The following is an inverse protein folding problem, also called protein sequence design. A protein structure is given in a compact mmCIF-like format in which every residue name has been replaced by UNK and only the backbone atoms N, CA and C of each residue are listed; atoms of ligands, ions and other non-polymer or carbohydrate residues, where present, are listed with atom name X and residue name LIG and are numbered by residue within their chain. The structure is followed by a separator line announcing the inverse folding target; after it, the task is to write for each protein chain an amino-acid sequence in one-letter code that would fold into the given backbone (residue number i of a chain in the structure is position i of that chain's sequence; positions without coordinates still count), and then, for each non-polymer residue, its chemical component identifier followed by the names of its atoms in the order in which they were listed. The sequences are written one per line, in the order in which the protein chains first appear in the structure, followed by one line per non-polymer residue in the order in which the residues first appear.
data_IF_937312035636
#
_entry.id   IF_937312035636
#
_cell.length_a   1.000
_cell.length_b   1.000
_cell.length_c   1.000
_cell.angle_alpha   90.00
_cell.angle_beta   90.00
_cell.angle_gamma   90.00
#
_symmetry.space_group_name_H-M   'P 1'
#
loop_
_entity.id
_entity.type
_entity.pdbx_description
1 polymer ?
#
# COMPACT_ATOMS: atom_id res chain seq x y z
N UNK A 1 -29.53 -9.05 1.15
CA UNK A 1 -30.48 -8.32 1.03
C UNK A 1 -31.70 -8.39 -0.04
N UNK A 2 -32.99 -8.19 0.26
CA UNK A 2 -34.02 -8.35 -1.08
C UNK A 2 -33.58 -7.35 -2.28
N UNK A 3 -33.63 -7.60 -3.34
CA UNK A 3 -33.54 -6.64 -4.31
C UNK A 3 -34.68 -5.54 -3.91
N UNK A 4 -35.75 -5.39 -3.61
CA UNK A 4 -36.54 -4.62 -2.88
C UNK A 4 -36.10 -3.43 -1.90
N UNK A 5 -34.97 -4.34 -0.56
CA UNK A 5 -34.37 -3.29 -0.06
C UNK A 5 -33.23 -1.93 -0.60
N UNK A 6 -32.69 -2.55 -1.88
CA UNK A 6 -31.68 -2.08 -2.23
C UNK A 6 -32.02 -0.81 -3.29
N UNK A 7 -33.52 -1.00 -3.64
CA UNK A 7 -34.25 -0.13 -4.33
C UNK A 7 -34.80 0.98 -3.43
N UNK A 8 -35.39 0.63 -2.19
CA UNK A 8 -35.68 1.18 -1.45
C UNK A 8 -34.83 2.65 -0.78
N UNK A 9 -33.61 1.72 -0.37
CA UNK A 9 -32.24 2.59 0.01
C UNK A 9 -31.99 3.73 -1.00
N UNK A 10 -32.30 3.40 -2.01
CA UNK A 10 -31.47 3.76 -3.34
C UNK A 10 -32.62 5.16 -3.52
N UNK A 11 -33.65 4.57 -3.62
CA UNK A 11 -35.20 5.89 -3.87
C UNK A 11 -34.94 7.03 -2.62
N UNK A 12 -34.39 6.38 -1.37
CA UNK A 12 -34.27 7.28 -0.01
C UNK A 12 -33.22 8.03 -0.45
N UNK A 13 -32.26 7.60 -0.47
CA UNK A 13 -31.06 8.29 -0.76
C UNK A 13 -31.00 9.62 -1.84
N UNK A 14 -31.38 9.18 -3.10
CA UNK A 14 -31.81 10.17 -4.65
C UNK A 14 -32.70 10.90 -4.01
N UNK A 15 -34.00 11.13 -3.10
CA UNK A 15 -34.59 12.16 -2.95
C UNK A 15 -34.24 12.61 -1.69
N UNK A 16 -33.55 12.24 -0.73
CA UNK A 16 -33.32 12.88 0.52
C UNK A 16 -31.87 13.61 0.98
N UNK A 17 -30.95 12.88 -0.29
CA UNK A 17 -29.20 12.93 -0.36
C UNK A 17 -29.11 12.53 1.46
N UNK A 18 -29.75 11.89 1.62
CA UNK A 18 -29.25 10.68 2.93
C UNK A 18 -29.21 9.03 2.63
N UNK A 19 -27.85 8.73 2.78
CA UNK A 19 -27.25 7.68 2.67
C UNK A 19 -27.51 6.83 3.65
N UNK A 20 -28.89 5.77 4.04
CA UNK A 20 -29.03 4.45 4.77
C UNK A 20 -28.05 3.73 4.27
N UNK A 21 -27.08 2.98 5.23
CA UNK A 21 -26.17 2.26 5.27
C UNK A 21 -26.22 0.51 6.43
N UNK A 22 -26.89 -0.29 5.94
CA UNK A 22 -26.88 -1.47 7.18
C UNK A 22 -25.45 -1.70 7.37
N UNK A 23 -25.80 -1.65 8.52
CA UNK A 23 -24.24 -2.45 9.40
C UNK A 23 -24.48 -4.01 9.56
N UNK A 24 -23.89 -4.53 8.99
CA UNK A 24 -23.64 -6.27 9.69
C UNK A 24 -23.00 -6.65 10.38
N UNK A 25 -21.80 -5.64 11.16
CA UNK A 25 -20.74 -6.29 12.02
C UNK A 25 -20.90 -4.76 12.94
N UNK A 26 -20.95 -5.19 14.21
CA UNK A 26 -20.62 -4.03 15.93
C UNK A 26 -19.49 -3.59 15.43
N UNK A 27 -18.35 -4.76 14.96
CA UNK A 27 -16.75 -4.72 15.30
C UNK A 27 -16.52 -3.01 13.63
N UNK A 28 -17.23 -2.88 12.88
CA UNK A 28 -16.90 -2.38 11.84
C UNK A 28 -16.88 -0.86 12.70
N UNK A 29 -17.91 -0.81 13.55
CA UNK A 29 -17.94 0.77 14.43
C UNK A 29 -16.77 1.11 15.39
N UNK A 30 -16.14 0.01 15.63
CA UNK A 30 -15.33 -0.06 17.14
C UNK A 30 -13.51 0.34 16.22
N UNK A 31 -13.37 0.66 15.64
CA UNK A 31 -11.92 0.38 14.62
C UNK A 31 -11.38 1.47 15.03
N UNK A 32 -11.26 2.86 15.34
CA UNK A 32 -10.53 4.02 15.26
C UNK A 32 -9.42 3.55 16.53
N UNK A 33 -10.56 3.08 17.79
CA UNK A 33 -10.12 2.90 18.94
C UNK A 33 -8.98 1.76 19.32
N UNK A 34 -8.95 1.40 18.26
CA UNK A 34 -7.00 -0.04 18.72
C UNK A 34 -6.07 0.62 18.85
N UNK A 35 -6.12 1.69 18.01
CA UNK A 35 -4.35 2.29 17.51
C UNK A 35 -4.11 3.18 18.46
N UNK A 36 -4.91 3.75 18.52
CA UNK A 36 -4.71 4.96 20.11
C UNK A 36 -4.24 4.13 21.10
N UNK A 37 -4.80 2.87 21.86
CA UNK A 37 -4.38 2.20 22.92
C UNK A 37 -2.77 1.77 22.78
N UNK A 38 -2.23 1.34 21.22
CA UNK A 38 -0.98 0.57 21.36
C UNK A 38 0.15 2.45 21.34
N UNK A 39 -0.45 3.75 21.45
CA UNK A 39 0.48 4.68 21.11
C UNK A 39 0.14 5.27 22.77
N UNK A 40 1.24 6.29 23.47
CA UNK A 40 0.86 7.24 24.24
C UNK A 40 -0.15 8.26 23.96
N UNK A 41 -1.19 8.06 25.35
CA UNK A 41 -2.46 8.22 25.38
C UNK A 41 -2.46 9.76 25.75
N UNK A 42 -1.78 10.49 26.72
CA UNK A 42 -1.60 11.40 27.48
C UNK A 42 -1.05 12.48 26.85
N UNK A 43 -2.33 13.57 26.51
CA UNK A 43 -1.74 14.79 26.55
C UNK A 43 -0.06 15.54 26.69
N UNK A 44 -0.65 15.17 27.83
CA UNK A 44 1.17 15.77 28.77
C UNK A 44 1.88 14.95 28.04
N UNK A 45 1.98 13.95 27.70
CA UNK A 45 3.32 12.92 27.53
C UNK A 45 3.75 13.26 25.78
N UNK A 46 2.92 14.35 24.89
CA UNK A 46 3.54 14.33 23.90
C UNK A 46 4.62 15.55 23.28
N UNK A 47 5.47 15.48 23.04
CA UNK A 47 6.95 16.21 23.15
C UNK A 47 6.44 17.09 21.36
N UNK A 48 7.43 18.21 21.56
CA UNK A 48 7.39 19.26 20.70
C UNK A 48 7.89 17.78 19.46
N UNK A 49 7.84 18.32 18.20
CA UNK A 49 8.55 17.38 17.25
C UNK A 49 9.81 17.54 16.92
N UNK A 50 10.48 16.48 16.88
CA UNK A 50 11.96 16.74 16.61
C UNK A 50 12.24 16.29 14.87
N UNK A 51 11.42 16.32 14.35
CA UNK A 51 11.48 16.05 13.02
C UNK A 51 10.37 16.23 12.23
N UNK A 52 10.81 16.79 11.07
CA UNK A 52 9.74 17.75 9.69
C UNK A 52 9.73 16.52 8.72
N UNK A 53 8.26 16.47 8.26
CA UNK A 53 7.98 15.84 7.53
C UNK A 53 7.62 16.49 5.91
N UNK A 54 7.72 15.29 4.70
CA UNK A 54 6.77 16.32 3.70
C UNK A 54 5.34 16.41 3.51
N UNK A 55 5.06 17.42 3.39
CA UNK A 55 3.70 18.14 3.98
C UNK A 55 2.68 17.37 2.93
N UNK A 56 3.03 16.94 1.70
CA UNK A 56 1.73 15.85 0.72
C UNK A 56 1.61 14.65 1.58
N UNK A 57 2.81 13.94 2.01
CA UNK A 57 2.84 12.91 2.78
C UNK A 57 1.74 12.89 3.93
N UNK A 58 2.19 13.71 4.88
CA UNK A 58 1.14 14.40 5.84
C UNK A 58 -0.02 14.37 5.55
N UNK A 59 -0.32 14.91 4.64
CA UNK A 59 -2.15 15.67 4.02
C UNK A 59 -2.67 13.79 3.85
N UNK A 60 -1.82 13.13 3.20
CA UNK A 60 -2.64 11.92 2.73
C UNK A 60 -2.62 11.15 4.06
N UNK A 61 -1.78 11.17 5.16
CA UNK A 61 -1.72 10.42 6.20
C UNK A 61 -2.85 10.95 6.72
N UNK A 62 -2.79 12.44 7.37
CA UNK A 62 -4.30 12.60 7.85
C UNK A 62 -5.19 12.39 7.41
N UNK A 63 -5.63 12.38 6.11
CA UNK A 63 -6.84 11.84 5.32
C UNK A 63 -7.43 10.34 6.21
N UNK A 64 -6.26 9.63 5.80
CA UNK A 64 -6.35 8.04 6.03
C UNK A 64 -7.19 7.95 7.87
N UNK A 65 -6.01 8.90 8.81
CA UNK A 65 -6.69 8.71 10.21
C UNK A 65 -7.97 9.42 10.62
N UNK A 66 -8.00 10.26 9.67
CA UNK A 66 -9.53 11.37 10.08
C UNK A 66 -10.90 10.32 9.57
N UNK A 67 -10.84 9.53 8.79
CA UNK A 67 -11.86 8.94 8.28
C UNK A 67 -12.51 7.88 8.36
N UNK A 68 -13.76 7.28 9.00
CA UNK A 68 -14.26 5.98 9.13
C UNK A 68 -14.20 5.25 8.00
N UNK A 69 -14.47 5.08 6.41
CA UNK A 69 -14.45 4.52 6.01
C UNK A 69 -13.19 3.90 5.28
N UNK A 70 -13.22 2.27 5.41
CA UNK A 70 -11.71 1.91 5.06
C UNK A 70 -11.18 2.21 3.62
N UNK A 71 -12.01 1.91 2.40
CA UNK A 71 -11.46 2.89 1.73
C UNK A 71 -11.21 3.88 1.29
N UNK A 72 -11.78 4.67 2.13
CA UNK A 72 -10.91 5.89 2.08
C UNK A 72 -9.00 5.97 2.50
N UNK A 73 -9.29 5.51 3.80
CA UNK A 73 -8.27 4.65 4.95
C UNK A 73 -7.16 4.55 3.63
N UNK A 74 -7.46 3.27 3.29
CA UNK A 74 -6.25 2.47 2.68
C UNK A 74 -5.80 2.68 1.55
N UNK A 75 -6.46 4.13 0.11
CA UNK A 75 -6.37 4.67 -0.56
C UNK A 75 -5.39 5.80 -0.18
N UNK A 76 -5.73 6.50 0.72
CA UNK A 76 -4.98 7.49 1.55
C UNK A 76 -3.50 7.21 2.24
N UNK A 77 -3.52 6.02 3.20
CA UNK A 77 -2.39 5.00 3.32
C UNK A 77 -1.55 4.85 1.51
N UNK A 78 -2.15 4.52 0.34
CA UNK A 78 -1.97 4.12 -0.51
C UNK A 78 -0.80 5.11 -1.45
N UNK A 79 -1.39 6.63 -1.08
CA UNK A 79 -0.70 7.38 -1.93
C UNK A 79 0.47 8.20 -1.15
N UNK A 80 0.55 7.61 -0.13
CA UNK A 80 2.04 8.28 0.58
C UNK A 80 2.83 7.19 0.28
N UNK A 81 2.91 6.09 -0.62
CA UNK A 81 4.12 5.02 -1.14
C UNK A 81 3.97 5.57 -2.46
N UNK A 82 3.12 5.78 -3.09
CA UNK A 82 2.61 6.61 -4.49
C UNK A 82 3.39 7.27 -4.84
N UNK A 83 3.71 8.02 -3.50
CA UNK A 83 4.68 9.43 -3.90
C UNK A 83 5.95 9.43 -4.49
N UNK A 84 6.48 7.98 -4.15
CA UNK A 84 8.10 7.86 -3.90
C UNK A 84 8.01 6.53 -5.90
N UNK A 85 7.08 6.37 -6.10
CA UNK A 85 7.20 5.40 -6.95
C UNK A 85 7.78 5.72 -8.24
N UNK A 86 8.01 6.69 -8.97
CA UNK A 86 8.96 7.37 -9.70
C UNK A 86 10.44 7.69 -9.46
N UNK A 87 10.50 8.34 -7.84
CA UNK A 87 12.38 8.06 -7.64
C UNK A 87 12.40 6.77 -7.59
N UNK A 88 12.06 6.38 -6.76
CA UNK A 88 12.37 4.84 -6.15
C UNK A 88 12.81 3.79 -7.77
N UNK A 89 11.87 4.00 -8.88
CA UNK A 89 12.11 3.40 -9.90
C UNK A 89 13.48 3.51 -10.79
N UNK A 90 13.56 4.85 -11.00
CA UNK A 90 14.50 5.76 -11.32
C UNK A 90 16.04 5.81 -10.82
N UNK A 91 16.21 5.24 -9.29
CA UNK A 91 17.15 5.35 -8.68
C UNK A 91 17.28 3.20 -8.94
N UNK A 92 16.92 2.75 -8.91
CA UNK A 92 17.11 1.17 -9.50
C UNK A 92 17.29 1.31 -10.69
N UNK A 93 16.92 2.06 -11.85
CA UNK A 93 17.63 2.02 -13.01
C UNK A 93 18.85 2.19 -13.36
N UNK A 94 18.99 3.87 -12.53
CA UNK A 94 20.29 4.31 -12.52
C UNK A 94 21.56 3.45 -11.97
N UNK A 95 20.76 2.94 -10.84
CA UNK A 95 21.93 1.74 -10.40
C UNK A 95 22.24 0.31 -10.78
N UNK A 96 21.35 -0.21 -11.97
CA UNK A 96 20.99 -1.84 -12.57
C UNK A 96 21.97 -0.56 -13.77
N UNK A 97 21.86 0.21 -14.55
CA UNK A 97 22.80 0.50 -15.40
C UNK A 97 24.43 1.16 -15.04
N UNK A 98 24.83 1.88 -13.71
CA UNK A 98 25.85 1.55 -12.86
C UNK A 98 26.96 0.63 -12.76
N UNK A 99 25.72 -0.52 -12.56
CA UNK A 99 26.38 -1.61 -11.96
C UNK A 99 26.53 -2.17 -13.56
N UNK A 100 25.99 -1.96 -14.73
CA UNK A 100 26.07 -3.03 -15.46
C UNK A 100 27.52 -2.44 -16.80
N UNK A 101 27.38 -1.17 -16.72
CA UNK A 101 28.68 0.06 -16.99
C UNK A 101 29.95 -0.55 -16.61
N UNK A 102 29.89 -0.59 -15.40
CA UNK A 102 31.41 -1.11 -14.34
C UNK A 102 31.80 -2.11 -14.34
N UNK A 103 30.92 -3.39 -14.66
CA UNK A 103 31.40 -4.55 -14.82
C UNK A 103 33.06 -4.73 -15.64
N UNK A 104 33.58 -5.45 -15.25
CA UNK A 104 34.75 -5.66 -15.85
C UNK A 104 34.90 -6.25 -17.64
N UNK A 105 33.74 -6.97 -17.71
CA UNK A 105 33.41 -7.57 -18.62
C UNK A 105 32.47 -6.76 -19.94
N UNK A 106 32.36 -5.33 -19.28
CA UNK A 106 31.45 -4.64 -20.26
C UNK A 106 32.23 -3.89 -20.86
N UNK A 107 32.22 -3.98 -22.04
CA UNK A 107 32.96 -2.59 -23.60
C UNK A 107 32.17 -1.57 -23.83
N UNK A 108 32.63 -0.61 -23.79
CA UNK A 108 32.06 0.46 -24.66
C UNK A 108 31.49 0.50 -26.22
N UNK A 109 33.21 -0.32 -26.48
CA UNK A 109 33.44 -0.51 -27.43
C UNK A 109 32.86 -1.67 -28.35
N UNK A 110 32.51 -2.72 -27.33
CA UNK A 110 31.49 -3.75 -27.98
C UNK A 110 29.57 -3.22 -28.37
N UNK A 111 29.81 -3.08 -29.80
CA UNK A 111 28.11 -3.14 -29.99
C UNK A 111 27.13 -4.29 -29.47
N UNK A 112 27.60 -5.46 -29.24
CA UNK A 112 26.65 -6.32 -28.55
C UNK A 112 26.28 -5.98 -27.10
N UNK A 113 27.27 -5.00 -26.06
CA UNK A 113 26.87 -4.70 -24.37
C UNK A 113 26.31 -3.51 -24.77
N UNK A 114 26.29 -2.74 -25.64
CA UNK A 114 25.85 -1.72 -25.85
C UNK A 114 24.47 -2.06 -26.12
N UNK A 115 24.34 -2.95 -27.27
CA UNK A 115 22.71 -3.66 -27.04
C UNK A 115 21.94 -4.01 -26.32
N UNK A 116 22.80 -4.80 -24.84
CA UNK A 116 22.11 -5.63 -24.17
C UNK A 116 22.02 -4.41 -23.01
N UNK A 117 22.66 -3.02 -23.07
CA UNK A 117 22.15 -1.95 -22.34
C UNK A 117 21.40 -1.50 -22.56
N UNK A 118 20.94 -1.22 -24.00
CA UNK A 118 19.72 -0.84 -24.14
C UNK A 118 18.33 -1.63 -24.20
N UNK A 119 18.55 -3.21 -24.16
CA UNK A 119 17.65 -3.85 -24.04
C UNK A 119 17.18 -4.22 -22.47
N UNK A 120 18.42 -3.89 -21.57
CA UNK A 120 17.67 -3.59 -19.97
C UNK A 120 16.99 -2.61 -19.98
N UNK A 121 17.20 -0.92 -20.65
CA UNK A 121 16.67 -0.30 -20.15
C UNK A 121 15.27 -0.35 -20.78
N UNK A 122 14.90 -0.65 -22.09
CA UNK A 122 13.65 -1.16 -22.72
C UNK A 122 12.73 -2.15 -21.94
N UNK A 123 13.21 -3.01 -21.28
CA UNK A 123 12.87 -4.01 -20.33
C UNK A 123 12.14 -3.43 -19.04
N UNK A 124 12.74 -2.48 -18.51
CA UNK A 124 12.21 -1.49 -17.03
C UNK A 124 11.41 -0.73 -17.88
N UNK A 125 11.25 -0.11 -18.75
CA UNK A 125 10.41 1.03 -19.31
C UNK A 125 9.20 0.52 -20.38
N UNK A 126 8.31 0.52 -19.99
CA UNK A 126 6.76 0.58 -20.76
C UNK A 126 6.69 1.84 -21.58
N UNK A 127 6.95 2.06 -23.18
CA UNK A 127 6.34 2.82 -23.76
C UNK A 127 4.90 2.58 -24.30
N UNK A 128 4.31 3.34 -23.54
CA UNK A 128 2.59 3.87 -24.17
C UNK A 128 2.24 4.91 -24.40
N UNK A 129 2.02 5.24 -25.58
CA UNK A 129 1.84 6.65 -26.57
C UNK A 129 2.52 7.98 -26.09
N UNK A 130 3.37 8.00 -26.42
CA UNK A 130 4.72 8.50 -26.31
C UNK A 130 4.99 8.99 -24.65
N UNK A 131 4.26 8.47 -23.18
CA UNK A 131 5.06 8.35 -22.35
C UNK A 131 5.44 7.10 -21.89
N UNK A 132 7.02 7.27 -21.32
CA UNK A 132 7.56 6.17 -20.68
C UNK A 132 6.61 5.89 -19.05
N UNK A 133 6.79 4.62 -18.99
CA UNK A 133 5.57 4.17 -17.65
C UNK A 133 6.44 2.96 -17.45
N UNK A 134 6.73 2.99 -16.16
CA UNK A 134 6.85 1.54 -15.16
C UNK A 134 5.73 1.04 -14.81
N UNK A 135 6.01 -0.07 -13.96
CA UNK A 135 5.14 -0.91 -13.68
C UNK A 135 4.72 -0.66 -12.36
N UNK A 136 3.94 -0.45 -11.87
CA UNK A 136 3.09 0.13 -10.66
C UNK A 136 3.88 -0.67 -9.52
N UNK A 137 3.62 -2.52 -9.81
CA UNK A 137 3.29 -3.44 -8.56
C UNK A 137 5.44 -3.59 -8.65
N UNK A 138 6.20 -2.74 -9.82
CA UNK A 138 7.40 -3.12 -9.45
C UNK A 138 7.83 -1.55 -8.93
N UNK A 139 7.21 -0.40 -8.92
CA UNK A 139 7.83 0.78 -8.11
C UNK A 139 7.06 0.29 -6.57
N UNK A 140 5.88 -0.21 -6.13
CA UNK A 140 5.30 -0.73 -5.18
C UNK A 140 6.55 -1.88 -4.65
N UNK A 141 7.13 -2.46 -5.22
CA UNK A 141 8.04 -3.61 -4.58
C UNK A 141 9.43 -2.56 -4.31
N UNK A 142 10.07 -1.81 -5.35
CA UNK A 142 11.32 -1.09 -5.02
C UNK A 142 11.02 -0.25 -3.39
N UNK A 143 9.84 0.42 -3.15
CA UNK A 143 9.38 1.76 -2.48
C UNK A 143 9.45 0.68 -1.19
N UNK A 144 8.95 -1.19 -0.91
CA UNK A 144 8.68 -1.41 0.31
C UNK A 144 10.57 -1.41 0.28
N UNK A 145 11.30 -1.90 -0.22
CA UNK A 145 12.72 -2.09 0.13
C UNK A 145 13.48 -1.44 0.37
N UNK A 146 13.34 0.21 0.16
CA UNK A 146 13.51 1.16 0.27
C UNK A 146 13.63 1.76 1.62
N UNK A 147 12.33 1.96 1.95
CA UNK A 147 11.51 2.31 3.10
C UNK A 147 11.21 1.62 4.02
N UNK A 148 10.77 0.14 4.10
CA UNK A 148 10.52 -0.84 5.37
C UNK A 148 11.03 -1.82 6.00
N UNK A 149 12.07 -1.97 6.66
CA UNK A 149 12.40 -3.26 7.49
C UNK A 149 10.95 -4.10 7.75
N UNK A 150 11.69 -5.40 7.54
CA UNK A 150 10.29 -6.67 7.38
C UNK A 150 10.38 -6.27 9.33
N UNK A 151 11.55 -6.37 10.03
CA UNK A 151 11.55 -7.28 11.06
C UNK A 151 10.74 -5.59 12.25
N UNK A 152 10.78 -4.20 11.60
CA UNK A 152 10.00 -3.02 12.00
C UNK A 152 8.49 -3.05 11.76
N UNK A 153 8.46 -3.85 10.96
CA UNK A 153 6.48 -4.38 9.91
C UNK A 153 6.24 -5.15 11.10
N UNK A 154 7.13 -6.22 11.50
CA UNK A 154 6.59 -7.23 11.86
C UNK A 154 6.16 -6.81 13.54
N UNK A 155 7.02 -6.28 14.40
CA UNK A 155 6.55 -5.73 15.50
C UNK A 155 5.68 -4.88 15.52
N UNK A 156 5.54 -3.92 14.94
CA UNK A 156 4.36 -3.50 14.32
C UNK A 156 3.18 -3.76 14.56
N UNK A 157 2.60 -4.83 13.50
CA UNK A 157 2.05 -6.07 13.45
C UNK A 157 1.46 -6.85 14.70
N UNK A 158 2.33 -7.03 15.38
CA UNK A 158 2.50 -8.32 16.66
C UNK A 158 2.12 -7.10 17.85
N UNK A 159 2.44 -6.24 18.14
CA UNK A 159 2.25 -5.09 19.29
C UNK A 159 0.70 -4.75 18.56
N UNK A 160 0.29 -4.34 17.66
CA UNK A 160 -1.14 -4.49 17.06
C UNK A 160 -2.29 -5.09 17.57
N UNK A 161 -1.73 -6.09 17.09
CA UNK A 161 -3.00 -7.44 17.09
C UNK A 161 -1.77 -8.60 16.79
N UNK A 162 -1.87 -9.66 17.88
CA UNK A 162 -0.13 -10.53 17.94
C UNK A 162 -1.19 -11.86 16.45
N UNK A 163 -2.61 -11.96 16.42
CA UNK A 163 -3.50 -12.69 15.60
C UNK A 163 -3.04 -12.19 14.32
N UNK A 164 -2.47 -11.16 13.68
CA UNK A 164 -2.48 -10.35 12.35
C UNK A 164 -2.21 -10.99 11.58
N UNK A 165 -0.05 -11.53 11.67
CA UNK A 165 0.42 -12.03 11.20
C UNK A 165 0.28 -13.48 10.83
N UNK A 166 -0.28 -14.13 11.75
CA UNK A 166 -0.91 -15.73 11.34
C UNK A 166 -2.27 -15.51 10.26
N UNK A 167 -2.72 -14.85 10.85
CA UNK A 167 -4.42 -14.19 9.56
C UNK A 167 -3.17 -14.06 7.94
N UNK A 168 -2.67 -13.05 7.84
CA UNK A 168 -1.51 -12.94 6.72
C UNK A 168 -1.52 -13.95 5.98
N UNK A 169 -0.77 -14.58 6.89
CA UNK A 169 -0.08 -16.23 6.44
C UNK A 169 -1.07 -17.04 5.88
N UNK A 170 -2.03 -17.17 6.21
CA UNK A 170 -3.57 -18.13 6.56
C UNK A 170 -4.56 -17.89 5.52
N UNK A 171 -4.20 -16.62 4.90
CA UNK A 171 -5.82 -15.83 4.27
C UNK A 171 -5.52 -14.99 3.48
N UNK A 172 -5.94 -15.39 1.92
CA UNK A 172 -6.15 -14.49 0.87
C UNK A 172 -7.36 -13.19 1.48
N UNK A 173 -7.24 -11.98 0.24
CA UNK A 173 -8.03 -11.26 0.46
C UNK A 173 -9.02 -11.50 -0.42
N UNK A 174 -10.25 -12.05 0.02
CA UNK A 174 -10.84 -12.69 -1.31
C UNK A 174 -11.45 -11.99 -1.83
N UNK A 175 -12.05 -11.05 -1.83
CA UNK A 175 -12.48 -9.77 -2.55
C UNK A 175 -11.61 -9.52 -4.02
N UNK A 176 -10.21 -9.32 -3.74
CA UNK A 176 -9.02 -8.94 -4.75
C UNK A 176 -8.53 -10.15 -5.49
N UNK A 177 -8.44 -11.61 -4.13
CA UNK A 177 -7.79 -12.85 -4.38
C UNK A 177 -6.12 -12.23 -4.36
N UNK A 178 -5.90 -11.46 -3.65
CA UNK A 178 -4.80 -11.04 -3.36
C UNK A 178 -4.20 -12.19 -2.33
N UNK A 179 -2.79 -12.44 -2.25
CA UNK A 179 -2.38 -13.66 -1.70
C UNK A 179 -1.76 -13.65 -0.41
N UNK A 180 -1.70 -14.76 0.14
CA UNK A 180 -1.12 -14.97 1.25
C UNK A 180 0.45 -14.43 1.21
N UNK A 181 0.87 -13.96 2.72
CA UNK A 181 1.92 -13.35 3.23
C UNK A 181 2.53 -14.69 4.10
N UNK A 182 3.92 -14.71 4.53
CA UNK A 182 4.59 -15.10 5.33
C UNK A 182 5.46 -14.09 6.09
N UNK A 183 5.26 -13.31 6.37
CA UNK A 183 5.91 -11.91 6.54
C UNK A 183 7.47 -12.73 7.89
N UNK A 184 7.38 -14.17 8.21
CA UNK A 184 7.97 -14.50 9.67
C UNK A 184 9.09 -15.48 8.08
N UNK A 185 8.83 -15.75 6.82
CA UNK A 185 9.69 -16.34 6.05
C UNK A 185 11.44 -15.91 6.26
N UNK A 186 11.87 -17.19 5.93
CA UNK A 186 13.72 -16.43 6.30
C UNK A 186 14.29 -15.79 5.64
N UNK A 187 13.33 -15.52 3.96
CA UNK A 187 14.49 -14.37 2.51
C UNK A 187 13.34 -13.47 2.39
N UNK A 188 14.12 -12.02 2.99
CA UNK A 188 13.47 -10.73 2.76
C UNK A 188 12.98 -10.53 1.70
N UNK A 189 13.92 -10.90 0.26
CA UNK A 189 13.21 -11.03 -1.15
C UNK A 189 12.19 -11.12 -1.09
N UNK A 190 11.69 -12.26 -1.23
CA UNK A 190 10.23 -13.22 -1.08
C UNK A 190 9.64 -12.20 -0.46
N UNK A 191 9.63 -12.11 0.52
CA UNK A 191 8.60 -11.43 1.39
C UNK A 191 7.99 -10.11 0.62
N UNK A 192 9.11 -9.50 0.13
CA UNK A 192 8.99 -7.87 -0.28
C UNK A 192 8.13 -8.05 -1.37
N UNK A 193 8.59 -9.26 -2.06
CA UNK A 193 7.84 -9.83 -3.46
C UNK A 193 6.35 -9.89 -3.17
N UNK A 194 6.00 -10.82 -2.40
CA UNK A 194 4.64 -11.21 -1.75
C UNK A 194 4.29 -9.98 -1.42
N UNK A 195 4.61 -9.42 -0.57
CA UNK A 195 3.65 -7.80 0.29
C UNK A 195 3.79 -7.08 -0.86
N UNK A 196 4.37 -6.89 -2.47
CA UNK A 196 3.92 -5.88 -3.20
C UNK A 196 2.61 -5.96 -3.89
N UNK A 197 2.47 -7.64 -3.99
CA UNK A 197 1.47 -8.64 -5.06
C UNK A 197 0.38 -8.12 -4.09
N UNK A 198 0.15 -8.49 -2.71
CA UNK A 198 -0.73 -8.70 -1.75
C UNK A 198 -1.65 -6.98 -1.61
N UNK A 199 -0.68 -5.97 -1.41
CA UNK A 199 -0.87 -5.01 -1.65
C UNK A 199 -1.72 -3.73 -2.75
N UNK A 200 -0.87 -4.20 -3.67
CA UNK A 200 -1.28 -4.04 -5.15
C UNK A 200 -2.46 -4.56 -5.85
N UNK A 201 -2.69 -6.09 -5.26
CA UNK A 201 -3.97 -6.77 -6.08
C UNK A 201 -5.24 -5.80 -4.78
N UNK A 202 -5.17 -6.04 -3.53
CA UNK A 202 -5.98 -5.16 -3.53
C UNK A 202 -6.47 -4.00 -3.46
N UNK A 203 -5.33 -2.93 -3.64
CA UNK A 203 -5.67 -1.70 -4.43
C UNK A 203 -6.34 -2.05 -5.77
N UNK A 204 -5.58 -2.41 -7.13
CA UNK A 204 -6.42 -2.69 -7.67
C UNK A 204 -7.91 -3.01 -7.63
N UNK A 205 -8.25 -4.16 -7.08
CA UNK A 205 -9.67 -4.38 -6.68
C UNK A 205 -10.65 -3.41 -5.92
N UNK A 206 -9.93 -2.31 -5.63
CA UNK A 206 -10.33 -1.05 -5.09
C UNK A 206 -10.71 -0.12 -5.71
N UNK A 207 -9.79 0.04 -6.77
CA UNK A 207 -9.86 1.32 -7.50
C UNK A 207 -10.80 0.64 -9.15
N UNK A 208 -10.54 -0.90 -9.69
CA UNK A 208 -11.46 -1.25 -10.58
C UNK A 208 -12.52 -2.13 -10.62
N UNK A 209 -13.77 -1.86 -10.88
CA UNK A 209 -14.86 -2.40 -10.44
C UNK A 209 -15.40 -2.73 -11.62
N UNK A 210 -15.33 -3.42 -12.84
CA UNK A 210 -15.59 -3.37 -14.29
C UNK A 210 -16.77 -4.88 -14.03
N UNK A 211 -17.46 -4.83 -15.10
CA UNK A 211 -18.59 -6.13 -15.11
C UNK A 211 -17.82 -7.20 -15.52
N UNK A 212 -17.81 -8.14 -15.64
CA UNK A 212 -17.07 -9.27 -15.95
C UNK A 212 -15.23 -9.77 -14.85
N UNK A 213 -14.94 -8.62 -14.44
CA UNK A 213 -13.76 -8.65 -12.94
C UNK A 213 -14.68 -9.30 -12.05
N UNK A 214 -13.43 -10.62 -11.32
CA UNK A 214 -13.44 -11.67 -10.82
C UNK A 214 -13.09 -10.82 -9.27
N UNK A 215 -12.24 -10.49 -9.58
CA UNK A 215 -11.71 -9.55 -8.18
C UNK A 215 -12.24 -8.04 -8.15
N UNK A 216 -13.48 -7.85 -7.49
CA UNK A 216 -13.27 -6.45 -6.76
C UNK A 216 -13.58 -6.34 -5.52
N UNK A 217 -13.89 -4.91 -5.06
CA UNK A 217 -14.16 -4.33 -4.21
C UNK A 217 -15.99 -3.97 -3.89
N UNK A 218 -16.52 -4.51 -3.19
CA UNK A 218 -18.07 -3.98 -3.01
C UNK A 218 -18.24 -3.55 -1.70
N UNK A 219 -18.00 -1.76 -1.55
CA UNK A 219 -18.72 -1.60 -0.49
C UNK A 219 -19.83 -1.75 0.33
N UNK A 220 -19.86 -2.19 1.71
CA UNK A 220 -20.28 -2.59 2.60
C UNK A 220 -20.81 -3.94 2.85
N UNK A 221 -19.92 -4.86 1.82
CA UNK A 221 -20.26 -6.61 2.22
C UNK A 221 -18.60 -6.49 1.97
N UNK A 222 -17.41 -6.12 1.80
CA UNK A 222 -16.21 -6.39 1.63
C UNK A 222 -15.24 -5.56 2.67
N UNK A 223 -16.17 -4.52 3.70
CA UNK A 223 -15.50 -3.91 4.16
C UNK A 223 -14.77 -4.12 5.66
N UNK A 224 -15.63 -5.57 5.65
CA UNK A 224 -14.62 -6.29 7.10
C UNK A 224 -13.41 -6.89 6.80
N UNK A 225 -12.94 -7.37 5.36
CA UNK A 225 -11.84 -7.93 4.73
C UNK A 225 -10.91 -6.88 4.68
N UNK A 226 -11.00 -5.82 4.48
CA UNK A 226 -10.93 -4.56 3.94
C UNK A 226 -10.21 -4.41 5.18
N UNK A 227 -10.90 -4.07 6.44
CA UNK A 227 -10.27 -3.58 7.44
C UNK A 227 -9.18 -4.76 8.18
N UNK A 228 -9.38 -5.94 7.52
CA UNK A 228 -7.65 -6.70 7.82
C UNK A 228 -6.55 -6.28 7.70
N UNK A 229 -6.60 -5.53 6.36
CA UNK A 229 -5.73 -5.11 5.39
C UNK A 229 -5.15 -3.60 5.82
N UNK A 230 -5.89 -2.64 6.18
CA UNK A 230 -5.59 -1.63 6.82
C UNK A 230 -4.19 -1.43 8.20
N UNK A 231 -4.40 -1.93 9.03
CA UNK A 231 -2.80 -2.00 9.74
C UNK A 231 -1.72 -1.90 8.82
N UNK A 232 -1.81 -2.99 8.11
CA UNK A 232 -0.67 -3.25 7.12
C UNK A 232 -0.05 -2.36 5.94
N UNK A 233 -0.83 -1.87 5.74
CA UNK A 233 -0.84 -0.64 4.78
C UNK A 233 -0.93 0.56 5.73
N UNK A 234 -1.00 0.91 6.79
CA UNK A 234 -0.81 1.73 7.70
C UNK A 234 0.96 1.69 8.24
N UNK A 235 1.00 0.66 9.14
CA UNK A 235 2.14 1.29 9.47
C UNK A 235 3.43 0.77 8.45
N UNK A 236 3.06 0.27 6.94
CA UNK A 236 3.84 0.42 6.00
C UNK A 236 4.06 2.08 5.55
N UNK A 237 3.09 2.61 5.32
CA UNK A 237 2.90 4.19 4.95
C UNK A 237 3.79 5.33 6.15
N UNK A 238 3.68 4.84 7.81
CA UNK A 238 4.44 4.97 8.76
C UNK A 238 5.35 5.22 8.71
N UNK A 239 6.05 4.00 8.66
CA UNK A 239 7.60 3.59 8.41
C UNK A 239 7.53 4.55 6.93
N UNK A 240 7.23 4.26 5.51
CA UNK A 240 7.87 5.15 4.93
C UNK A 240 7.87 6.83 5.10
N UNK A 241 7.36 7.52 5.93
CA UNK A 241 6.98 8.84 6.48
C UNK A 241 8.18 8.73 7.32
N UNK A 242 8.44 8.07 8.32
CA UNK A 242 9.43 8.04 8.96
C UNK A 242 10.82 8.41 8.55
N UNK A 243 11.03 7.04 7.97
CA UNK A 243 12.22 7.27 6.82
C UNK A 243 12.74 8.51 6.11
N UNK A 244 12.06 9.18 5.16
CA UNK A 244 11.53 9.83 4.60
C UNK A 244 12.03 11.27 5.35
N UNK A 245 11.91 11.56 6.65
CA UNK A 245 11.51 12.46 7.40
C UNK A 245 13.07 13.13 7.65
N UNK A 246 13.06 14.51 7.93
CA UNK A 246 14.44 15.28 8.30
C UNK A 246 14.70 15.25 10.36
N UNK A 247 15.93 15.51 10.74
CA UNK A 247 16.18 16.16 11.83
C UNK A 247 15.51 17.78 11.62
N UNK A 248 15.04 18.13 12.75
CA UNK A 248 15.03 19.47 13.09
C UNK A 248 16.61 20.03 13.86
N UNK A 249 17.37 20.78 13.36
CA UNK A 249 18.86 21.09 13.80
C UNK A 249 18.36 22.58 14.71
#
# INVERSE_FOLDING_TARGET
MSSLANALLFQMAFNTDIALVPQKELDAISRSSRISRMRRNRPSEIDPPRRTYNEDLIHHYLMAVSTDNPFVEYLSHYHVLEHFYEAVFQDDLITSIQQQITDPAFSYRRKKDIKGLIKTIHKSLKIQNDTITFSEEQALLLTLRSFVEVTDLLDDLDNYDPSLVDYYRDNKVAFANAPEIDLRYSENAAIYKSLSKRIYATRNALVHSKDGEKAKYTPFVDNHLLAKELPLLRFVAERTILRNSSMIE
#
